data_IF_210772171892
#
_entry.id   IF_210772171892
#
_cell.length_a   1.000
_cell.length_b   1.000
_cell.length_c   1.000
_cell.angle_alpha   90.00
_cell.angle_beta   90.00
_cell.angle_gamma   90.00
#
_symmetry.space_group_name_H-M   'P 1'
#
loop_
_entity.id
_entity.type
_entity.pdbx_description
1 polymer ?
#
# COMPACT_ATOMS: atom_id res chain seq x y z
N UNK A 1 -1.60 -5.10 -20.16
CA UNK A 1 -2.24 -5.09 -18.91
C UNK A 1 -1.29 -4.16 -17.89
N UNK A 2 -1.91 -2.92 -17.54
CA UNK A 2 -0.75 -1.92 -16.56
C UNK A 2 -1.48 -1.48 -15.29
N UNK A 3 -0.33 -1.50 -14.48
CA UNK A 3 -0.67 -1.79 -13.06
C UNK A 3 0.78 -0.40 -12.48
N UNK A 4 -0.03 0.14 -11.52
CA UNK A 4 0.88 1.21 -10.62
C UNK A 4 0.52 0.89 -9.39
N UNK A 5 2.17 1.12 -8.22
CA UNK A 5 1.17 1.06 -7.11
C UNK A 5 1.87 2.62 -6.31
N UNK A 6 0.60 3.24 -6.11
CA UNK A 6 1.02 4.14 -4.80
C UNK A 6 1.43 4.24 -3.56
N UNK A 7 2.59 4.65 -3.25
CA UNK A 7 2.51 4.39 -1.50
C UNK A 7 3.56 5.34 -1.16
N UNK A 8 3.11 5.76 0.26
CA UNK A 8 4.03 6.07 1.54
C UNK A 8 4.87 5.48 2.02
N UNK A 9 6.10 5.26 2.14
CA UNK A 9 7.04 4.66 3.12
C UNK A 9 7.57 5.21 3.97
N UNK A 10 7.71 5.62 5.02
CA UNK A 10 8.10 6.47 6.27
C UNK A 10 8.76 5.37 7.05
N UNK A 11 8.58 5.67 8.43
CA UNK A 11 8.96 4.86 9.63
C UNK A 11 9.90 3.42 9.07
N UNK A 12 11.31 3.23 9.18
CA UNK A 12 12.37 1.97 8.65
C UNK A 12 11.95 1.70 6.97
N UNK A 13 11.17 2.38 6.38
CA UNK A 13 10.91 1.70 5.18
C UNK A 13 9.96 0.30 4.59
N UNK A 14 9.21 -0.18 5.58
CA UNK A 14 8.82 -0.97 5.80
C UNK A 14 7.58 -1.40 4.50
N UNK A 15 6.86 -0.59 3.88
CA UNK A 15 6.14 -0.92 3.35
C UNK A 15 6.82 -0.67 2.02
N UNK A 16 7.76 0.24 1.66
CA UNK A 16 9.01 0.30 0.59
C UNK A 16 9.67 -1.13 -0.18
N UNK A 17 9.77 -1.85 0.99
CA UNK A 17 10.28 -3.50 0.70
C UNK A 17 9.85 -4.69 0.18
N UNK A 18 8.18 -4.23 0.34
CA UNK A 18 7.22 -5.10 0.02
C UNK A 18 6.82 -4.41 -1.17
N UNK A 19 6.65 -3.47 -1.63
CA UNK A 19 6.34 -2.85 -3.10
C UNK A 19 7.63 -2.81 -3.94
N UNK A 20 8.41 -2.81 -3.48
CA UNK A 20 9.96 -2.84 -4.37
C UNK A 20 9.93 -4.42 -5.21
N UNK A 21 9.57 -5.25 -3.96
CA UNK A 21 9.65 -6.48 -4.29
C UNK A 21 8.82 -7.31 -5.50
N UNK A 22 7.40 -6.42 -4.78
CA UNK A 22 6.10 -6.42 -6.26
C UNK A 22 6.53 -5.93 -7.75
N UNK A 23 7.37 -4.80 -7.18
CA UNK A 23 7.40 -3.72 -8.69
C UNK A 23 8.94 -4.56 -9.30
N UNK A 24 9.81 -5.28 -8.76
CA UNK A 24 10.63 -6.02 -9.47
C UNK A 24 10.48 -7.17 -9.82
N UNK A 25 9.64 -8.35 -9.02
CA UNK A 25 9.46 -9.64 -9.78
C UNK A 25 8.20 -9.39 -10.87
N UNK A 26 6.74 -8.51 -11.07
CA UNK A 26 5.99 -8.39 -11.84
C UNK A 26 5.76 -7.13 -12.67
N UNK A 27 6.99 -6.27 -12.40
CA UNK A 27 7.44 -5.30 -13.51
C UNK A 27 6.19 -4.55 -13.12
N UNK A 28 5.67 -3.94 -12.24
CA UNK A 28 4.61 -3.36 -11.73
C UNK A 28 5.25 -1.41 -11.46
N UNK A 29 4.83 -0.59 -12.23
CA UNK A 29 5.53 0.54 -11.54
C UNK A 29 5.00 1.35 -10.24
N UNK A 30 5.56 1.91 -9.73
CA UNK A 30 5.74 2.32 -8.69
C UNK A 30 5.56 4.23 -8.63
N UNK A 31 4.81 4.56 -7.58
CA UNK A 31 5.00 6.26 -7.88
C UNK A 31 5.15 6.56 -5.88
N UNK A 32 5.68 7.41 -5.57
CA UNK A 32 5.54 7.76 -4.71
C UNK A 32 4.67 9.35 -4.11
N UNK A 33 3.80 8.94 -2.84
CA UNK A 33 2.98 9.60 -3.16
C UNK A 33 3.50 10.91 -2.05
N UNK A 34 4.41 10.88 -0.95
CA UNK A 34 5.13 12.17 -0.74
C UNK A 34 5.59 13.02 -1.56
N UNK A 35 6.04 12.46 -2.68
CA UNK A 35 6.74 13.69 -3.70
C UNK A 35 6.41 14.07 -5.17
N UNK A 36 5.05 12.74 -5.35
CA UNK A 36 4.20 13.09 -6.78
C UNK A 36 2.64 13.90 -5.77
N UNK A 37 2.25 14.73 -5.91
CA UNK A 37 1.28 15.31 -5.84
C UNK A 37 -0.24 15.40 -6.80
N UNK A 38 0.44 14.80 -7.91
CA UNK A 38 -0.35 14.90 -8.98
C UNK A 38 -0.12 13.84 -10.71
N UNK A 39 -1.09 12.88 -11.05
CA UNK A 39 -0.09 12.14 -11.69
C UNK A 39 -1.86 11.59 -12.20
N UNK A 40 -1.70 11.78 -14.17
CA UNK A 40 -2.66 10.93 -14.57
C UNK A 40 -2.10 9.64 -14.71
N UNK A 41 -3.70 8.75 -13.87
CA UNK A 41 -3.62 7.37 -13.26
C UNK A 41 -4.68 6.48 -14.53
N UNK A 42 -5.34 7.35 -15.88
CA UNK A 42 -6.24 6.88 -16.53
C UNK A 42 -5.83 5.45 -17.84
N UNK A 43 -4.96 5.50 -17.81
CA UNK A 43 -3.98 4.39 -18.64
C UNK A 43 -3.30 3.21 -17.89
N UNK A 44 -3.59 3.26 -16.33
CA UNK A 44 -3.45 1.83 -15.80
C UNK A 44 -4.95 1.13 -15.57
N UNK A 45 -5.13 -0.04 -15.60
CA UNK A 45 -6.10 -0.99 -15.54
C UNK A 45 -6.16 -1.37 -13.86
N UNK A 46 -4.83 -1.25 -12.99
CA UNK A 46 -5.29 -1.77 -11.70
C UNK A 46 -4.13 -0.27 -11.02
N UNK A 47 -5.05 -0.68 -9.74
CA UNK A 47 -4.11 0.96 -9.09
C UNK A 47 -3.89 0.39 -7.44
N UNK A 48 -2.91 0.27 -7.18
CA UNK A 48 -2.98 0.25 -5.64
C UNK A 48 -2.23 1.15 -4.90
N UNK A 49 -2.54 0.95 -3.53
CA UNK A 49 -2.05 1.54 -2.51
C UNK A 49 -1.60 1.40 -1.13
N UNK A 50 -0.49 1.91 -1.20
CA UNK A 50 0.12 0.67 -0.02
C UNK A 50 0.33 2.14 0.78
N UNK A 51 0.79 2.06 2.17
CA UNK A 51 1.26 2.65 3.12
C UNK A 51 1.49 2.02 4.40
N UNK A 52 2.34 2.40 5.33
CA UNK A 52 2.39 1.95 6.71
C UNK A 52 1.37 2.13 7.34
N UNK A 53 0.68 1.99 9.09
CA UNK A 53 -0.60 2.06 9.32
C UNK A 53 -0.18 3.20 10.52
N UNK A 54 -0.73 3.87 10.39
CA UNK A 54 -0.41 5.19 11.77
C UNK A 54 -1.99 5.51 12.63
N UNK A 55 -1.89 5.19 13.42
CA UNK A 55 -3.05 5.23 14.43
C UNK A 55 -4.48 4.48 13.54
N UNK A 56 -4.16 4.02 13.52
CA UNK A 56 -5.33 3.06 12.38
C UNK A 56 -5.70 3.32 10.45
N UNK A 57 -4.92 4.10 10.12
CA UNK A 57 -5.17 4.86 9.03
C UNK A 57 -3.65 4.86 8.16
N UNK A 58 -4.14 5.03 6.78
CA UNK A 58 -3.15 4.94 5.96
C UNK A 58 -2.11 6.17 5.78
N UNK A 59 -1.37 6.32 5.52
CA UNK A 59 -0.53 7.74 5.75
C UNK A 59 -1.36 8.79 4.63
N UNK A 60 -1.50 10.40 5.12
CA UNK A 60 -2.30 10.92 4.57
C UNK A 60 -2.12 11.08 3.26
N UNK A 61 -0.52 11.27 2.76
CA UNK A 61 -0.06 11.80 1.12
C UNK A 61 -0.43 10.38 0.67
N UNK A 62 -1.28 9.20 0.90
CA UNK A 62 -1.35 8.59 0.21
C UNK A 62 -3.37 8.46 0.23
N UNK A 63 -3.62 8.92 0.80
CA UNK A 63 -5.26 9.39 1.37
C UNK A 63 -5.38 10.05 0.07
N UNK A 64 -4.73 11.62 0.10
CA UNK A 64 -4.68 12.55 -0.69
C UNK A 64 -4.54 12.42 -1.78
N UNK A 65 -3.38 11.76 -2.54
CA UNK A 65 -2.95 11.39 -3.89
C UNK A 65 -4.47 9.98 -4.34
N UNK A 66 -5.10 9.37 -3.88
CA UNK A 66 -6.00 9.04 -4.29
C UNK A 66 -7.37 9.82 -4.68
N UNK A 67 -7.62 10.76 -3.02
CA UNK A 67 -8.58 11.79 -3.54
C UNK A 67 -8.39 12.68 -4.85
N UNK A 68 -7.00 12.95 -5.12
CA UNK A 68 -7.17 14.31 -6.05
C UNK A 68 -6.70 13.02 -7.41
N UNK A 69 -6.19 11.76 -7.54
CA UNK A 69 -5.93 11.27 -8.79
C UNK A 69 -6.40 10.33 -9.22
N UNK A 70 -7.06 9.44 -8.19
CA UNK A 70 -7.95 7.86 -8.72
C UNK A 70 -9.00 8.66 -9.45
N UNK A 71 -8.95 7.91 -10.42
CA UNK A 71 -10.10 7.56 -11.77
C UNK A 71 -11.47 7.35 -11.23
N UNK A 72 -12.17 7.54 -12.03
CA UNK A 72 -13.68 6.94 -11.37
C UNK A 72 -13.56 5.06 -12.06
N UNK A 73 -14.56 4.22 -10.90
CA UNK A 73 -14.77 2.88 -11.39
C UNK A 73 -13.06 2.31 -11.93
N UNK A 74 -11.50 2.28 -11.18
CA UNK A 74 -10.91 1.59 -11.63
C UNK A 74 -10.59 0.46 -10.64
N UNK A 75 -10.39 -0.69 -10.66
CA UNK A 75 -10.25 -1.64 -9.78
C UNK A 75 -8.41 -1.36 -9.12
N UNK A 76 -8.99 -1.51 -7.89
CA UNK A 76 -7.89 -1.46 -6.60
C UNK A 76 -7.28 -2.22 -5.74
N UNK A 77 -6.48 -2.69 -5.26
CA UNK A 77 -5.91 -3.02 -4.02
C UNK A 77 -5.47 -2.49 -3.03
N UNK A 78 -5.05 -3.19 -1.80
CA UNK A 78 -4.69 -2.70 -0.91
C UNK A 78 -3.33 -3.30 -0.24
N UNK A 79 -2.33 -2.42 0.22
CA UNK A 79 -1.45 -2.95 0.89
C UNK A 79 -0.61 -2.27 2.12
N UNK A 80 -0.92 -3.00 3.37
CA UNK A 80 -0.29 -2.15 4.42
C UNK A 80 0.83 -2.90 5.35
N UNK A 81 1.79 -2.27 6.17
CA UNK A 81 2.85 -2.61 6.77
C UNK A 81 2.00 -2.55 8.30
N UNK A 82 1.89 -2.76 9.45
CA UNK A 82 1.81 -2.95 11.00
C UNK A 82 2.78 -3.44 11.81
N UNK A 83 2.49 -2.27 12.70
CA UNK A 83 3.40 -3.21 14.14
C UNK A 83 2.18 -3.80 14.86
N UNK A 84 1.05 -2.91 14.76
CA UNK A 84 -0.14 -3.61 15.49
C UNK A 84 -1.19 -4.25 15.11
N UNK A 85 -1.76 -3.72 14.05
CA UNK A 85 -3.06 -4.42 13.34
C UNK A 85 -3.09 -4.26 12.08
N UNK A 86 -3.77 -4.51 10.88
CA UNK A 86 -3.76 -3.76 9.47
C UNK A 86 -5.17 -3.18 10.05
N UNK A 87 -5.26 -1.94 9.08
CA UNK A 87 -6.57 -1.32 8.68
C UNK A 87 -6.53 -0.68 7.25
N UNK A 88 -7.90 -1.03 6.78
CA UNK A 88 -7.90 -0.24 5.25
C UNK A 88 -9.22 0.48 5.27
N UNK A 89 -9.98 0.86 6.23
CA UNK A 89 -11.01 1.63 6.29
C UNK A 89 -10.56 2.74 5.49
N UNK A 90 -9.66 3.88 5.99
CA UNK A 90 -9.47 4.81 5.72
C UNK A 90 -9.27 4.96 4.35
N UNK A 91 -8.24 3.83 3.40
CA UNK A 91 -8.26 4.20 1.94
C UNK A 91 -9.49 3.70 1.42
N UNK A 92 -10.29 2.98 1.97
CA UNK A 92 -11.41 2.00 1.73
C UNK A 92 -12.62 3.46 1.32
N UNK A 93 -12.48 4.22 2.24
CA UNK A 93 -13.66 5.52 2.01
C UNK A 93 -13.40 6.38 1.13
N UNK A 94 -11.84 6.92 0.66
CA UNK A 94 -11.72 7.63 -0.22
C UNK A 94 -11.84 6.76 -1.49
N UNK A 95 -11.39 5.71 -1.57
CA UNK A 95 -11.70 4.91 -2.92
C UNK A 95 -13.20 4.79 -3.56
N UNK A 96 -14.25 4.01 -2.71
CA UNK A 96 -15.36 3.94 -2.60
C UNK A 96 -16.01 5.48 -2.87
N UNK A 97 -15.84 6.76 -2.78
CA UNK A 97 -16.03 7.63 -3.02
C UNK A 97 -15.60 7.99 -4.59
N UNK A 98 -14.98 7.52 -5.26
CA UNK A 98 -14.49 7.37 -6.56
C UNK A 98 -15.20 6.09 -7.36
N UNK A 99 -16.05 5.50 -6.53
CA UNK A 99 -16.71 3.96 -7.33
C UNK A 99 -15.80 2.98 -7.45
N UNK A 100 -14.70 3.03 -7.28
CA UNK A 100 -13.36 2.23 -6.94
C UNK A 100 -13.91 0.91 -6.78
N UNK A 101 -13.61 -0.78 -7.55
CA UNK A 101 -13.85 -1.61 -7.05
C UNK A 101 -12.64 -2.87 -6.81
N UNK A 102 -12.46 -3.18 -5.22
CA UNK A 102 -11.66 -3.14 -4.25
C UNK A 102 -11.48 -4.96 -5.21
N UNK A 103 -10.06 -5.68 -5.14
CA UNK A 103 -9.83 -6.57 -5.94
C UNK A 103 -9.34 -7.28 -4.67
N UNK A 104 -8.58 -6.91 -3.83
CA UNK A 104 -7.81 -7.68 -2.79
C UNK A 104 -7.08 -6.41 -1.56
N UNK A 105 -6.82 -7.30 -0.75
CA UNK A 105 -6.37 -6.47 0.26
C UNK A 105 -4.81 -7.80 0.74
N UNK A 106 -3.75 -7.24 1.17
CA UNK A 106 -2.78 -7.60 1.75
C UNK A 106 -1.97 -6.57 2.84
N UNK A 107 -1.82 -7.53 3.99
CA UNK A 107 -1.01 -7.16 5.06
C UNK A 107 0.21 -7.91 5.76
N UNK A 108 0.71 -6.94 6.19
CA UNK A 108 1.81 -7.99 7.37
C UNK A 108 2.35 -7.35 7.85
N UNK A 109 3.20 -7.79 8.90
CA UNK A 109 4.00 -7.28 10.32
C UNK A 109 5.43 -6.34 9.73
N UNK A 110 5.64 -4.85 10.29
CA UNK A 110 6.28 -4.09 9.99
C UNK A 110 7.27 -3.70 11.14
N UNK A 111 8.60 -3.42 11.07
CA UNK A 111 9.05 -2.98 12.49
C UNK A 111 8.78 -1.10 12.68
N UNK A 112 7.78 -1.15 13.54
CA UNK A 112 7.15 0.00 14.38
C UNK A 112 7.44 0.59 15.43
N UNK A 113 7.79 1.97 15.02
CA UNK A 113 8.34 2.55 16.71
C UNK A 113 7.18 3.93 16.83
N UNK A 114 6.60 3.89 16.15
CA UNK A 114 5.63 5.21 15.77
C UNK A 114 4.54 5.13 17.03
N UNK A 115 4.65 6.57 17.95
CA UNK A 115 3.38 6.64 18.92
C UNK A 115 3.58 5.87 20.38
N UNK A 116 2.50 5.19 21.01
CA UNK A 116 3.71 4.54 22.01
C UNK A 116 4.57 3.09 21.80
N UNK A 117 4.54 3.20 20.60
CA UNK A 117 5.15 1.56 20.35
C UNK A 117 7.00 2.13 20.68
N UNK A 118 7.37 3.38 20.75
CA UNK A 118 8.27 3.62 20.87
C UNK A 118 8.77 3.64 22.36
N UNK A 119 8.17 3.32 23.02
CA UNK A 119 8.19 3.31 24.69
C UNK A 119 8.82 2.23 24.61
N UNK A 120 8.34 1.31 24.22
CA UNK A 120 8.53 -0.16 24.46
C UNK A 120 9.53 -0.86 23.66
N UNK A 121 10.68 0.25 22.58
CA UNK A 121 11.45 -0.11 21.94
C UNK A 121 11.35 -0.38 20.54
N UNK A 122 9.98 -0.29 19.85
CA UNK A 122 9.24 -0.39 19.21
C UNK A 122 8.97 -2.28 19.08
N UNK A 123 7.51 -2.48 17.72
CA UNK A 123 7.25 -3.93 17.91
C UNK A 123 7.92 -4.17 16.58
N UNK A 124 7.40 -4.93 16.09
CA UNK A 124 7.69 -6.24 15.02
C UNK A 124 8.77 -6.37 14.59
N UNK A 125 9.90 -6.24 15.26
CA UNK A 125 11.58 -6.07 15.20
C UNK A 125 11.90 -7.61 14.28
N UNK A 126 12.28 -6.88 13.04
CA UNK A 126 12.88 -7.88 12.18
C UNK A 126 11.51 -8.07 10.83
N UNK A 127 10.69 -7.16 10.62
CA UNK A 127 9.46 -7.48 9.83
C UNK A 127 9.77 -6.49 9.28
N UNK A 128 9.34 -6.54 7.61
CA UNK A 128 8.84 -7.74 6.82
C UNK A 128 10.04 -8.41 7.07
N UNK A 129 9.93 -9.86 6.97
CA UNK A 129 10.88 -10.78 6.62
C UNK A 129 11.06 -11.57 5.31
N UNK A 130 12.08 -12.46 5.49
CA UNK A 130 11.59 -12.86 3.95
C UNK A 130 10.80 -13.55 3.47
N UNK A 131 9.67 -14.26 4.31
CA UNK A 131 8.13 -14.92 3.97
C UNK A 131 7.44 -13.81 3.43
N UNK A 132 7.32 -12.57 4.62
CA UNK A 132 6.17 -11.53 4.42
C UNK A 132 6.57 -10.83 3.02
N UNK A 133 7.80 -10.81 2.58
CA UNK A 133 7.96 -10.23 0.89
C UNK A 133 7.83 -11.21 0.11
N UNK A 134 7.97 -12.32 0.05
CA UNK A 134 7.51 -14.01 -0.86
C UNK A 134 5.78 -13.76 -0.69
N UNK A 135 5.02 -13.60 0.30
CA UNK A 135 3.59 -13.76 0.65
C UNK A 135 3.18 -12.42 -0.33
N UNK A 136 3.78 -11.15 -0.06
CA UNK A 136 3.55 -10.57 -0.91
C UNK A 136 3.40 -9.82 -2.67
N UNK A 137 4.61 -10.83 -2.83
CA UNK A 137 4.95 -11.11 -4.33
C UNK A 137 3.71 -12.34 -5.11
N UNK A 138 3.36 -12.75 -4.17
CA UNK A 138 2.05 -14.36 -4.14
C UNK A 138 0.96 -14.03 -4.24
N UNK A 139 0.84 -12.82 -3.51
CA UNK A 139 -0.20 -11.84 -3.33
C UNK A 139 -0.39 -11.22 -4.83
N UNK A 140 0.26 -10.66 -4.74
CA UNK A 140 -0.15 -9.69 -6.34
C UNK A 140 0.00 -11.12 -7.30
N UNK A 141 1.00 -11.74 -7.97
CA UNK A 141 0.69 -12.68 -8.77
C UNK A 141 -0.64 -13.26 -9.01
N UNK A 142 -1.21 -13.69 -7.95
CA UNK A 142 -2.82 -14.17 -7.64
C UNK A 142 -3.65 -12.91 -8.42
N UNK A 143 -3.74 -11.73 -7.86
CA UNK A 143 -4.19 -10.97 -8.20
C UNK A 143 -4.49 -10.36 -9.75
N UNK A 144 -3.09 -10.41 -10.39
CA UNK A 144 -2.98 -10.51 -11.87
C UNK A 144 -3.95 -11.01 -12.68
N UNK A 145 -4.50 -12.11 -12.26
CA UNK A 145 -5.97 -13.46 -12.59
C UNK A 145 -7.09 -12.23 -12.20
N UNK A 146 -7.48 -11.18 -11.84
CA UNK A 146 -8.83 -10.45 -11.37
C UNK A 146 -8.82 -9.11 -12.33
N UNK A 147 -7.29 -8.70 -12.71
CA UNK A 147 -7.56 -7.88 -13.41
C UNK A 147 -7.73 -7.73 -14.69
#
# INVERSE_FOLDING_TARGET
>A
MKSIIVMASVHHENTKKIVEAIAKECNVEVVDATRVKEMELSEYDCIGFASGIYYGKFHQMVLNFASVNLPANKKVFYLCTYGGSAAYKSIEEVTASKHAVNIGYFGCKGYDTFGPFKLLGGIAKGHPDEKDIADAVAFYKKLEEKI
#
